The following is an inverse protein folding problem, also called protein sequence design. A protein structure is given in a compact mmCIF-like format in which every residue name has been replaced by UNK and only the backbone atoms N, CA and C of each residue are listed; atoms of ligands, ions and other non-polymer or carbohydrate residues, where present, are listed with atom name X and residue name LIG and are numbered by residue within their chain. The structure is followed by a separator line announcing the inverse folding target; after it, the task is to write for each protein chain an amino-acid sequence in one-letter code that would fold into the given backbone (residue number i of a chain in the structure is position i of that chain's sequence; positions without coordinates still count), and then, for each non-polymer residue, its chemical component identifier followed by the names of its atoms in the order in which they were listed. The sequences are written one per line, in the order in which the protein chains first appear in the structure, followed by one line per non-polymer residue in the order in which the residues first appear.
data_IF_120600950747
#
_entry.id   IF_120600950747
#
_cell.length_a   1.000
_cell.length_b   1.000
_cell.length_c   1.000
_cell.angle_alpha   90.00
_cell.angle_beta   90.00
_cell.angle_gamma   90.00
#
_symmetry.space_group_name_H-M   'P 1'
#
loop_
_entity.id
_entity.type
_entity.pdbx_description
1 polymer ?
#
# COMPACT_ATOMS: atom_id res chain seq x y z
N UNK A 1 18.10 -23.60 -3.23
CA UNK A 1 16.64 -23.35 -3.00
C UNK A 1 16.28 -22.25 -3.72
N UNK A 2 15.87 -21.91 -5.09
CA UNK A 2 16.34 -20.49 -5.73
C UNK A 2 14.48 -20.01 -5.54
N UNK A 3 14.59 -19.01 -4.63
CA UNK A 3 13.49 -17.98 -3.96
C UNK A 3 12.86 -17.53 -5.15
N UNK A 4 12.21 -17.30 -5.68
CA UNK A 4 11.54 -16.56 -6.58
C UNK A 4 11.09 -15.39 -6.13
N UNK A 5 11.97 -14.45 -6.66
CA UNK A 5 11.44 -13.49 -6.00
C UNK A 5 9.93 -13.03 -6.36
N UNK A 6 9.35 -12.92 -5.89
CA UNK A 6 7.41 -12.19 -6.20
C UNK A 6 8.34 -10.87 -6.46
N UNK A 7 7.43 -10.56 -7.52
CA UNK A 7 7.31 -8.97 -7.86
C UNK A 7 7.10 -7.98 -7.18
N UNK A 8 7.95 -6.90 -6.67
CA UNK A 8 7.07 -6.24 -5.80
C UNK A 8 5.69 -5.44 -7.04
N UNK A 9 4.28 -5.66 -5.77
CA UNK A 9 3.83 -4.96 -5.81
C UNK A 9 3.93 -3.83 -5.73
N UNK A 10 3.36 -2.64 -6.67
CA UNK A 10 3.11 -1.31 -6.55
C UNK A 10 1.71 -1.13 -6.03
N UNK A 11 1.76 -0.24 -5.02
CA UNK A 11 0.70 0.60 -4.47
C UNK A 11 0.77 1.91 -4.73
N UNK A 12 -0.37 2.30 -5.78
CA UNK A 12 -0.22 3.93 -5.76
C UNK A 12 -0.76 4.60 -4.46
N UNK A 13 -0.28 5.50 -4.06
CA UNK A 13 -0.86 6.29 -3.08
C UNK A 13 -1.92 6.73 -2.61
N UNK A 14 -2.98 6.37 -3.87
CA UNK A 14 -4.44 6.95 -3.57
C UNK A 14 -5.24 5.53 -3.31
N UNK A 15 -4.51 4.37 -3.22
CA UNK A 15 -4.94 2.83 -3.16
C UNK A 15 -4.45 2.95 -1.21
N UNK A 16 -3.20 3.47 -0.75
CA UNK A 16 -3.31 3.43 0.35
C UNK A 16 -3.66 4.41 0.81
N UNK A 17 -4.05 5.68 0.65
CA UNK A 17 -5.18 6.33 1.59
C UNK A 17 -6.31 5.65 1.57
N UNK A 18 -6.97 5.53 0.49
CA UNK A 18 -8.52 4.42 0.39
C UNK A 18 -8.47 3.47 1.90
N UNK A 19 -7.01 2.83 1.96
CA UNK A 19 -7.25 1.64 2.62
C UNK A 19 -7.31 2.05 4.25
N UNK A 20 -6.57 3.70 4.57
CA UNK A 20 -6.07 4.51 5.79
C UNK A 20 -7.79 4.71 5.74
N UNK A 21 -8.22 5.65 4.96
CA UNK A 21 -9.79 6.41 5.26
C UNK A 21 -10.87 4.48 5.32
N UNK A 22 -10.54 3.34 4.96
CA UNK A 22 -11.56 2.65 5.19
C UNK A 22 -11.61 2.07 7.00
N UNK A 23 -10.07 2.34 6.98
CA UNK A 23 -10.07 1.95 8.42
C UNK A 23 -10.30 3.29 9.51
N UNK A 24 -10.22 4.21 9.09
CA UNK A 24 -11.35 5.95 10.09
C UNK A 24 -12.39 5.21 10.36
N UNK A 25 -13.18 5.14 8.72
CA UNK A 25 -14.30 5.02 9.02
C UNK A 25 -14.22 3.53 9.31
N UNK A 26 -14.02 3.03 10.54
CA UNK A 26 -14.42 1.58 11.60
C UNK A 26 -14.39 0.59 10.90
N UNK A 27 -13.97 0.19 9.87
CA UNK A 27 -13.99 -0.90 9.14
C UNK A 27 -12.94 -1.57 10.26
N UNK A 28 -13.10 -2.96 9.94
CA UNK A 28 -11.88 -4.04 11.06
C UNK A 28 -10.90 -3.82 9.58
N UNK A 29 -9.77 -4.02 10.32
CA UNK A 29 -8.01 -4.03 9.29
C UNK A 29 -8.27 -5.56 8.86
N UNK A 30 -8.83 -6.48 9.50
CA UNK A 30 -9.01 -7.97 9.01
C UNK A 30 -9.79 -8.08 7.94
N UNK A 31 -10.94 -7.24 8.23
CA UNK A 31 -12.16 -7.28 6.79
C UNK A 31 -11.25 -6.42 5.24
N UNK A 32 -10.33 -4.75 5.56
CA UNK A 32 -9.71 -4.63 4.45
C UNK A 32 -8.79 -5.36 4.06
N UNK A 33 -7.86 -6.75 5.34
CA UNK A 33 -7.44 -7.08 4.33
C UNK A 33 -7.45 -8.36 3.45
N UNK A 34 -8.28 -9.10 4.08
CA UNK A 34 -9.81 -9.95 3.25
C UNK A 34 -10.03 -9.63 1.76
N UNK A 35 -10.45 -8.53 1.89
CA UNK A 35 -11.42 -7.92 0.87
C UNK A 35 -10.30 -7.51 -0.49
N UNK A 36 -9.19 -7.09 0.16
CA UNK A 36 -8.23 -6.40 -1.28
C UNK A 36 -6.87 -7.16 -1.18
N UNK A 37 -6.81 -8.48 -0.45
CA UNK A 37 -5.56 -9.21 -0.11
C UNK A 37 -4.45 -8.52 0.16
N UNK A 38 -4.49 -8.32 1.06
CA UNK A 38 -3.12 -7.14 1.56
C UNK A 38 -3.00 -7.73 2.95
N UNK A 39 -1.41 -8.15 3.22
CA UNK A 39 -1.19 -7.95 4.89
C UNK A 39 -1.38 -7.39 5.84
N UNK A 40 -1.92 -7.87 6.93
CA UNK A 40 -2.45 -6.67 7.87
C UNK A 40 -0.80 -6.12 8.12
N UNK A 41 0.43 -6.63 8.04
CA UNK A 41 1.41 -6.15 8.52
C UNK A 41 1.84 -4.77 7.51
N UNK A 42 1.63 -5.50 6.38
CA UNK A 42 1.71 -3.76 5.14
C UNK A 42 0.48 -2.33 5.57
N UNK A 43 -0.72 -2.65 6.21
CA UNK A 43 -1.54 -1.90 6.59
C UNK A 43 -0.99 -1.31 7.26
N UNK A 44 -0.46 -1.56 8.56
CA UNK A 44 0.01 -1.24 9.85
C UNK A 44 1.45 -0.32 9.36
N UNK A 45 2.12 -0.65 8.74
CA UNK A 45 2.92 0.28 8.05
C UNK A 45 2.51 1.42 7.37
N UNK A 46 1.23 1.20 6.84
CA UNK A 46 0.81 2.43 5.82
C UNK A 46 0.48 3.08 7.03
N UNK A 47 -0.50 2.78 7.95
CA UNK A 47 -1.15 3.82 9.35
C UNK A 47 -0.19 4.65 10.17
N UNK A 48 1.25 4.07 10.19
CA UNK A 48 2.44 4.64 10.85
C UNK A 48 3.17 5.37 9.46
N UNK A 49 3.31 5.42 8.54
CA UNK A 49 3.69 5.84 7.11
C UNK A 49 2.93 7.21 7.23
N UNK A 50 1.28 7.08 6.98
CA UNK A 50 0.25 8.51 7.04
C UNK A 50 0.70 8.91 8.47
N UNK A 51 0.59 8.27 9.47
CA UNK A 51 1.04 8.97 10.89
C UNK A 51 1.86 10.23 11.19
N UNK A 52 3.23 9.61 10.69
CA UNK A 52 4.51 10.07 10.27
C UNK A 52 4.88 11.02 9.30
N UNK A 53 4.38 11.03 8.20
CA UNK A 53 4.75 11.77 7.10
C UNK A 53 3.17 12.27 6.61
N UNK A 54 2.60 13.46 7.09
CA UNK A 54 1.37 14.12 6.73
C UNK A 54 1.09 14.35 5.54
N UNK A 55 1.58 13.57 4.89
CA UNK A 55 1.36 13.56 3.02
C UNK A 55 2.37 12.33 1.98
N UNK A 56 1.42 11.58 1.99
CA UNK A 56 2.37 10.34 1.01
C UNK A 56 3.12 11.56 -0.14
N UNK A 57 3.14 12.27 -0.28
CA UNK A 57 3.66 12.69 -1.80
C UNK A 57 5.20 12.46 -1.40
N UNK A 58 5.57 11.09 -1.96
CA UNK A 58 7.11 11.20 -2.22
C UNK A 58 6.61 10.31 -3.84
N UNK A 59 7.63 11.38 -4.83
CA UNK A 59 7.63 10.56 -5.84
C UNK A 59 7.23 10.00 -6.31
N UNK A 60 5.73 9.88 -7.23
CA UNK A 60 5.85 9.45 -8.49
C UNK A 60 6.65 9.97 -9.64
N UNK A 61 8.28 8.89 -9.48
CA UNK A 61 8.97 9.31 -10.52
C UNK A 61 9.77 7.54 -10.55
N UNK A 62 9.08 7.08 -11.38
CA UNK A 62 9.81 6.09 -12.36
C UNK A 62 8.92 5.95 -13.33
N UNK A 63 9.24 6.29 -14.01
CA UNK A 63 9.44 5.67 -15.47
C UNK A 63 8.80 4.42 -16.18
N UNK A 64 7.47 5.26 -17.02
CA UNK A 64 7.21 4.85 -18.56
C UNK A 64 8.50 3.97 -19.34
N UNK A 65 9.18 3.26 -18.98
CA UNK A 65 10.37 2.78 -20.02
C UNK A 65 9.58 1.58 -20.76
N UNK A 66 9.19 2.76 -21.62
CA UNK A 66 8.52 1.94 -23.31
C UNK A 66 9.39 2.04 -23.99
N UNK A 67 10.51 0.62 -23.41
CA UNK A 67 11.77 -0.16 -24.88
C UNK A 67 10.54 -1.22 -25.29
N UNK A 68 9.79 -0.70 -26.39
CA UNK A 68 10.03 -1.00 -27.83
C UNK A 68 9.74 0.00 -29.03
#
# INVERSE_FOLDING_TARGET
MMTKRRKPRFYTDEFKQQLVQLYHNGKRKCDICREYDIATSLLDKWLKQSAASGFFTKKITILQKSRK
#
